data_IF_377054351655
#
_entry.id   IF_377054351655
#
_cell.length_a   1.000
_cell.length_b   1.000
_cell.length_c   1.000
_cell.angle_alpha   90.00
_cell.angle_beta   90.00
_cell.angle_gamma   90.00
#
_symmetry.space_group_name_H-M   'P 1'
#
loop_
_entity.id
_entity.type
_entity.pdbx_description
1 polymer ?
#
# COMPACT_ATOMS: atom_id res chain seq x y z
N UNK A 1 -22.19 -31.31 -11.21
CA UNK A 1 -21.19 -31.32 -10.03
C UNK A 1 -20.82 -29.94 -9.62
N UNK A 2 -19.84 -29.56 -10.60
CA UNK A 2 -19.27 -27.68 -10.27
C UNK A 2 -19.81 -26.52 -10.16
N UNK A 3 -20.82 -27.07 -11.01
CA UNK A 3 -21.96 -25.82 -11.36
C UNK A 3 -22.84 -25.61 -10.05
N UNK A 4 -23.39 -26.77 -9.30
CA UNK A 4 -24.36 -26.53 -7.74
C UNK A 4 -23.31 -25.76 -6.82
N UNK A 5 -22.20 -26.33 -6.82
CA UNK A 5 -20.71 -26.24 -5.68
C UNK A 5 -20.65 -24.30 -6.04
N UNK A 6 -20.40 -24.21 -7.66
CA UNK A 6 -19.95 -22.43 -7.69
C UNK A 6 -21.38 -21.70 -7.91
N UNK A 7 -22.98 -21.94 -7.72
CA UNK A 7 -23.64 -21.56 -7.30
C UNK A 7 -23.87 -21.16 -5.53
N UNK A 8 -23.46 -22.37 -4.74
CA UNK A 8 -24.18 -22.15 -3.45
C UNK A 8 -23.00 -21.40 -2.77
N UNK A 9 -21.15 -21.51 -3.44
CA UNK A 9 -20.27 -20.72 -2.76
C UNK A 9 -20.67 -18.96 -3.41
N UNK A 10 -20.88 -18.96 -4.81
CA UNK A 10 -21.47 -17.43 -4.77
C UNK A 10 -22.79 -16.90 -4.12
N UNK A 11 -23.48 -17.82 -3.99
CA UNK A 11 -24.34 -17.33 -2.66
C UNK A 11 -24.11 -16.75 -1.10
N UNK A 12 -23.08 -17.83 -0.28
CA UNK A 12 -22.63 -17.69 0.48
C UNK A 12 -21.96 -16.22 0.47
N UNK A 13 -21.29 -16.15 -0.79
CA UNK A 13 -20.46 -15.25 -0.83
C UNK A 13 -20.53 -13.99 -0.78
N UNK A 14 -22.22 -13.61 -1.38
CA UNK A 14 -22.85 -12.64 -1.77
C UNK A 14 -22.97 -12.35 0.05
N UNK A 15 -24.11 -13.11 0.24
CA UNK A 15 -24.77 -13.13 1.63
C UNK A 15 -24.13 -12.68 2.61
N UNK A 16 -22.51 -13.07 2.38
CA UNK A 16 -21.57 -12.75 3.48
C UNK A 16 -21.07 -10.95 3.37
N UNK A 17 -21.12 -10.81 2.16
CA UNK A 17 -20.49 -9.36 1.85
C UNK A 17 -21.61 -8.26 1.98
N UNK A 18 -22.90 -8.77 2.16
CA UNK A 18 -24.08 -7.68 2.41
C UNK A 18 -24.22 -7.47 3.52
N UNK A 19 -23.93 -8.59 4.53
CA UNK A 19 -24.23 -8.79 5.84
C UNK A 19 -23.20 -8.36 6.72
N UNK A 20 -21.62 -9.00 6.37
CA UNK A 20 -20.60 -8.43 7.10
C UNK A 20 -19.33 -7.47 6.24
N UNK A 21 -19.73 -6.76 4.79
CA UNK A 21 -19.32 -6.08 4.14
C UNK A 21 -17.93 -6.67 3.36
N UNK A 22 -16.91 -6.14 2.77
CA UNK A 22 -16.06 -6.64 2.02
C UNK A 22 -15.21 -7.10 3.15
N UNK A 23 -14.44 -8.02 2.90
CA UNK A 23 -13.38 -8.33 4.30
C UNK A 23 -11.88 -7.41 3.75
N UNK A 24 -11.72 -7.07 4.47
CA UNK A 24 -10.13 -6.16 4.42
C UNK A 24 -9.27 -6.94 5.40
N UNK A 25 -8.72 -7.09 5.14
CA UNK A 25 -7.28 -7.99 5.23
C UNK A 25 -6.64 -6.55 6.05
N UNK A 26 -6.34 -7.22 7.26
CA UNK A 26 -5.47 -5.90 8.04
C UNK A 26 -4.08 -6.06 7.81
N UNK A 27 -4.00 -4.56 6.76
CA UNK A 27 -2.68 -5.27 6.04
C UNK A 27 -1.21 -4.71 6.54
N UNK A 28 -1.56 -3.87 7.64
CA UNK A 28 -0.77 -3.91 9.24
C UNK A 28 -0.92 -4.44 10.33
N UNK A 29 -0.26 -5.22 11.26
CA UNK A 29 -0.78 -5.54 12.32
C UNK A 29 -0.95 -5.22 13.46
N UNK A 30 0.08 -3.94 13.50
CA UNK A 30 0.34 -2.75 14.51
C UNK A 30 -1.08 -1.81 14.32
N UNK A 31 -2.21 -1.42 13.12
CA UNK A 31 -2.92 -0.94 12.91
C UNK A 31 -4.17 -1.33 14.59
N UNK A 32 -4.58 -0.75 15.12
CA UNK A 32 -5.20 -0.51 16.13
C UNK A 32 -6.86 -0.19 15.46
N UNK A 33 -8.09 -0.59 16.28
CA UNK A 33 -9.25 0.24 16.03
C UNK A 33 -9.67 1.50 16.46
N UNK A 34 -8.93 2.13 17.47
CA UNK A 34 -8.63 3.19 17.84
C UNK A 34 -8.02 3.71 16.81
N UNK A 35 -6.88 3.29 16.34
CA UNK A 35 -6.17 4.41 15.34
C UNK A 35 -7.07 4.73 13.99
N UNK A 36 -7.96 3.89 13.61
CA UNK A 36 -9.26 3.85 12.75
C UNK A 36 -10.05 4.83 13.46
N UNK A 37 -10.92 4.49 14.33
CA UNK A 37 -11.46 5.79 14.64
C UNK A 37 -11.05 7.24 14.76
N UNK A 38 -9.80 7.13 15.14
CA UNK A 38 -8.97 8.61 15.00
C UNK A 38 -8.93 8.95 13.38
N UNK A 39 -8.28 7.97 12.68
CA UNK A 39 -8.73 8.47 11.15
C UNK A 39 -10.10 8.86 10.90
N UNK A 40 -11.18 8.68 11.52
CA UNK A 40 -12.69 8.52 10.74
C UNK A 40 -12.79 10.15 11.49
N UNK A 41 -12.60 10.27 12.57
CA UNK A 41 -12.75 11.48 12.89
C UNK A 41 -11.67 12.66 12.14
N UNK A 42 -10.95 12.47 12.18
CA UNK A 42 -9.98 13.17 10.73
C UNK A 42 -10.57 13.55 9.47
N UNK A 43 -11.04 12.29 9.65
CA UNK A 43 -12.22 12.05 8.09
C UNK A 43 -13.39 12.98 8.30
N UNK A 44 -14.17 13.19 9.15
CA UNK A 44 -15.07 14.07 9.14
C UNK A 44 -14.57 15.69 9.67
N UNK A 45 -13.48 15.98 10.19
CA UNK A 45 -13.03 17.70 10.13
C UNK A 45 -12.36 18.00 9.08
N UNK A 46 -12.07 16.82 8.24
CA UNK A 46 -11.76 17.34 6.76
C UNK A 46 -13.15 18.09 5.80
N UNK A 47 -13.92 18.16 6.26
CA UNK A 47 -15.34 18.70 5.95
C UNK A 47 -15.67 19.43 6.51
N UNK A 48 -14.95 20.50 7.21
CA UNK A 48 -15.27 21.25 8.07
C UNK A 48 -13.61 22.63 8.07
N UNK A 49 -12.94 21.35 7.17
CA UNK A 49 -11.70 22.81 6.45
C UNK A 49 -11.89 24.35 5.81
N UNK A 50 -13.19 24.24 6.28
CA UNK A 50 -13.56 25.80 5.21
C UNK A 50 -13.34 26.77 6.27
N UNK A 51 -13.25 26.64 8.07
CA UNK A 51 -13.12 27.68 8.83
C UNK A 51 -11.65 27.76 9.52
N UNK A 52 -11.11 28.31 10.37
CA UNK A 52 -10.02 28.56 10.55
C UNK A 52 -9.66 27.54 11.78
N UNK A 53 -10.81 27.70 12.59
CA UNK A 53 -10.60 26.54 13.40
C UNK A 53 -10.61 25.05 13.38
N UNK A 54 -11.44 24.81 12.12
CA UNK A 54 -11.50 23.37 11.40
C UNK A 54 -10.12 23.25 10.38
N UNK A 55 -9.42 24.11 10.82
CA UNK A 55 -7.97 23.73 10.25
C UNK A 55 -6.68 23.52 11.26
N UNK A 56 -6.83 24.05 12.25
CA UNK A 56 -6.33 23.98 13.69
C UNK A 56 -6.88 22.94 13.44
N UNK A 57 -7.86 22.01 14.02
CA UNK A 57 -8.51 20.95 14.41
C UNK A 57 -8.13 19.74 13.92
N UNK A 58 -8.33 19.90 12.33
CA UNK A 58 -7.63 19.14 11.59
C UNK A 58 -6.31 18.88 11.42
N UNK A 59 -5.30 19.98 11.65
CA UNK A 59 -3.96 20.12 11.67
C UNK A 59 -3.81 19.17 13.00
N UNK A 60 -4.49 19.39 14.07
CA UNK A 60 -3.63 18.64 15.82
C UNK A 60 -4.39 17.24 15.57
N UNK A 61 -5.69 16.58 14.92
CA UNK A 61 -5.80 15.10 14.64
C UNK A 61 -4.67 14.20 13.91
N UNK A 62 -4.15 15.20 12.71
CA UNK A 62 -3.49 14.76 11.68
C UNK A 62 -2.10 14.38 12.45
N UNK A 63 -1.32 15.45 13.08
CA UNK A 63 -0.61 14.70 14.43
C UNK A 63 -0.57 14.41 15.34
N UNK A 64 -1.73 14.17 16.01
CA UNK A 64 -1.88 12.70 16.61
C UNK A 64 -1.96 11.67 16.07
N UNK A 65 -2.67 11.45 14.94
CA UNK A 65 -2.77 10.38 14.43
C UNK A 65 -0.96 9.75 13.85
N UNK A 66 -0.53 10.51 13.13
CA UNK A 66 0.98 10.58 12.98
C UNK A 66 1.89 9.84 14.12
N UNK A 67 1.82 10.36 15.35
CA UNK A 67 2.19 10.48 16.65
C UNK A 67 2.03 8.63 16.73
N UNK A 68 0.77 8.47 16.98
CA UNK A 68 0.01 7.30 17.55
C UNK A 68 0.57 6.18 16.88
N UNK A 69 0.51 5.81 14.94
CA UNK A 69 0.87 5.20 14.44
C UNK A 69 2.76 5.04 14.45
N UNK A 70 3.43 6.08 14.65
CA UNK A 70 4.55 6.25 14.57
C UNK A 70 4.65 5.28 16.09
N UNK A 71 4.34 5.07 17.10
CA UNK A 71 4.18 4.49 18.61
C UNK A 71 3.99 3.06 18.71
N UNK A 72 2.71 3.18 17.18
CA UNK A 72 2.12 2.03 17.60
C UNK A 72 3.14 0.64 17.29
N UNK A 73 3.54 0.91 15.83
CA UNK A 73 4.81 0.42 15.04
C UNK A 73 5.60 0.07 15.22
N UNK A 74 6.46 0.98 16.52
CA UNK A 74 7.72 0.91 16.97
C UNK A 74 7.28 0.13 18.34
N UNK A 75 6.23 -0.42 19.17
CA UNK A 75 5.61 -1.27 19.80
C UNK A 75 6.04 -2.31 19.28
N UNK A 76 5.04 -2.52 18.45
CA UNK A 76 5.12 -3.73 17.37
C UNK A 76 6.35 -4.27 17.30
N UNK A 77 7.40 -3.24 16.63
CA UNK A 77 8.71 -4.13 16.26
C UNK A 77 9.23 -4.76 17.32
N UNK A 78 9.50 -3.90 18.53
CA UNK A 78 10.14 -4.40 19.97
C UNK A 78 8.86 -5.31 20.55
N UNK A 79 7.71 -5.45 20.37
CA UNK A 79 7.10 -7.30 20.57
C UNK A 79 8.03 -8.40 19.62
N UNK A 80 8.15 -7.55 18.66
CA UNK A 80 8.37 -8.95 17.17
C UNK A 80 10.10 -9.24 17.75
N UNK A 81 11.02 -8.22 18.37
CA UNK A 81 12.37 -8.41 18.54
C UNK A 81 12.34 -9.21 19.84
N UNK A 82 11.94 -9.31 21.12
CA UNK A 82 11.74 -9.83 22.44
C UNK A 82 11.18 -11.13 21.76
N UNK A 83 10.28 -11.21 20.96
CA UNK A 83 9.55 -12.75 20.53
C UNK A 83 10.77 -13.84 19.80
N UNK A 84 11.80 -12.93 18.84
CA UNK A 84 12.91 -13.32 18.13
C UNK A 84 14.11 -13.75 19.06
N UNK A 85 13.99 -12.46 20.51
CA UNK A 85 15.12 -12.87 21.45
C UNK A 85 14.75 -13.94 22.38
N UNK A 86 12.97 -13.96 22.41
CA UNK A 86 13.20 -15.28 23.60
C UNK A 86 13.11 -16.74 22.52
N UNK A 87 12.76 -16.49 21.30
CA UNK A 87 12.89 -17.85 20.42
C UNK A 87 14.28 -18.20 20.12
N UNK A 88 15.47 -17.56 20.16
CA UNK A 88 16.44 -17.70 20.41
C UNK A 88 17.11 -18.51 21.25
N UNK A 89 16.69 -17.74 22.91
CA UNK A 89 17.16 -18.40 23.84
C UNK A 89 16.32 -19.75 24.55
N UNK A 90 15.11 -20.26 23.70
CA UNK A 90 14.71 -21.46 23.40
C UNK A 90 15.43 -22.31 22.52
N UNK A 91 16.70 -22.10 21.57
CA UNK A 91 16.52 -22.83 20.53
C UNK A 91 16.11 -22.92 19.10
N UNK A 92 14.67 -22.43 19.11
CA UNK A 92 13.91 -22.87 18.33
C UNK A 92 14.61 -21.51 17.35
N UNK A 93 15.37 -22.34 16.06
CA UNK A 93 16.02 -21.62 14.89
C UNK A 93 14.76 -21.75 14.12
N UNK A 94 13.43 -22.61 13.62
CA UNK A 94 12.87 -22.36 13.25
C UNK A 94 11.80 -21.08 13.26
N UNK A 95 11.28 -20.82 14.41
CA UNK A 95 10.32 -19.65 14.67
C UNK A 95 10.95 -18.55 14.79
N UNK A 96 12.70 -18.36 14.91
CA UNK A 96 13.68 -17.41 14.87
C UNK A 96 13.77 -16.58 13.39
N UNK A 97 13.80 -17.84 12.43
CA UNK A 97 13.94 -17.56 10.89
C UNK A 97 13.01 -16.92 10.31
N UNK A 98 11.64 -17.44 10.91
CA UNK A 98 10.42 -17.18 10.19
C UNK A 98 10.04 -15.69 10.68
N UNK A 99 9.62 -15.10 12.15
CA UNK A 99 9.92 -14.35 12.72
C UNK A 99 11.22 -12.80 11.71
N UNK A 100 12.17 -13.26 11.66
CA UNK A 100 13.04 -12.71 10.82
C UNK A 100 12.99 -12.43 9.63
N UNK A 101 12.19 -13.12 9.46
CA UNK A 101 11.71 -13.14 7.46
C UNK A 101 10.43 -12.50 7.48
N UNK A 102 9.63 -12.42 8.31
CA UNK A 102 8.19 -11.73 8.31
C UNK A 102 8.63 -10.04 8.28
N UNK A 103 9.69 -9.79 9.65
CA UNK A 103 10.24 -8.12 9.93
C UNK A 103 11.08 -7.81 8.10
N UNK A 104 11.64 -8.74 7.52
CA UNK A 104 12.82 -7.83 6.77
C UNK A 104 12.67 -8.42 5.70
N UNK A 105 11.40 -9.14 4.82
CA UNK A 105 10.91 -10.03 3.72
C UNK A 105 10.11 -8.36 3.08
N UNK A 106 10.73 -7.42 2.22
CA UNK A 106 9.66 -6.84 1.65
C UNK A 106 8.70 -7.56 0.38
N UNK A 107 7.49 -7.19 0.57
CA UNK A 107 6.95 -8.06 -0.64
C UNK A 107 7.26 -7.18 -1.99
N UNK A 108 8.03 -8.02 -2.99
CA UNK A 108 8.40 -7.59 -4.27
C UNK A 108 7.36 -7.10 -4.82
N UNK A 109 7.03 -6.33 -5.55
CA UNK A 109 5.89 -6.59 -6.53
C UNK A 109 6.34 -7.83 -7.98
N UNK A 110 5.03 -8.16 -7.84
CA UNK A 110 4.96 -9.36 -9.07
C UNK A 110 4.58 -8.40 -10.60
N UNK A 111 5.64 -8.71 -11.73
CA UNK A 111 5.01 -8.43 -12.46
C UNK A 111 3.41 -8.84 -13.49
N UNK A 112 2.57 -8.11 -13.54
CA UNK A 112 1.30 -8.26 -14.10
C UNK A 112 1.84 -8.05 -16.04
N UNK A 113 0.55 -9.27 -16.41
CA UNK A 113 -0.02 -8.27 -17.98
C UNK A 113 -1.00 -7.12 -17.42
N UNK A 114 -1.20 -6.72 -18.40
CA UNK A 114 -2.14 -5.40 -18.77
C UNK A 114 -4.10 -6.42 -17.92
N UNK A 115 -4.07 -7.38 -18.28
CA UNK A 115 -5.18 -8.24 -17.62
C UNK A 115 -5.12 -8.28 -16.32
N UNK A 116 -3.64 -8.31 -15.73
CA UNK A 116 -3.80 -8.72 -14.17
C UNK A 116 -3.11 -10.02 -14.11
N UNK A 117 -3.14 -10.77 -14.87
CA UNK A 117 -2.12 -12.20 -14.56
C UNK A 117 -0.65 -12.02 -14.30
N UNK A 118 -0.57 -12.78 -13.23
CA UNK A 118 0.80 -12.41 -13.04
C UNK A 118 1.69 -13.43 -14.08
N UNK A 119 2.94 -12.60 -14.32
CA UNK A 119 4.19 -13.48 -15.09
C UNK A 119 4.95 -13.71 -14.19
N UNK A 120 5.28 -15.02 -14.40
CA UNK A 120 6.21 -15.90 -13.55
C UNK A 120 7.61 -16.25 -14.69
N UNK A 121 7.76 -16.41 -15.90
CA UNK A 121 9.04 -16.45 -16.47
C UNK A 121 9.56 -15.23 -17.28
N UNK A 122 11.35 -15.34 -17.07
CA UNK A 122 11.50 -14.20 -17.32
C UNK A 122 11.56 -13.64 -18.86
N UNK A 123 11.15 -13.94 -19.73
CA UNK A 123 10.91 -13.58 -21.04
C UNK A 123 9.80 -13.25 -21.25
N UNK A 124 8.86 -13.14 -20.93
CA UNK A 124 7.26 -12.63 -20.39
C UNK A 124 7.43 -11.12 -19.71
N UNK A 125 8.12 -11.49 -18.96
CA UNK A 125 8.73 -10.14 -17.39
C UNK A 125 9.50 -9.41 -19.10
N UNK A 126 10.32 -9.22 -19.43
CA UNK A 126 11.12 -8.39 -20.46
C UNK A 126 10.11 -7.88 -21.35
N UNK A 127 9.28 -8.80 -21.90
CA UNK A 127 8.42 -8.39 -22.89
C UNK A 127 7.71 -7.25 -22.60
N UNK A 128 7.07 -7.69 -21.47
CA UNK A 128 5.68 -6.61 -20.64
C UNK A 128 6.09 -5.56 -20.15
N UNK A 129 8.13 -5.16 -20.23
CA UNK A 129 8.42 -4.22 -19.64
C UNK A 129 8.57 -3.48 -21.03
N UNK A 130 9.24 -4.31 -22.26
CA UNK A 130 9.27 -3.26 -23.43
C UNK A 130 8.25 -2.91 -24.03
N UNK A 131 7.16 -3.96 -23.69
CA UNK A 131 5.47 -3.15 -24.36
C UNK A 131 5.29 -1.71 -23.19
N UNK A 132 5.74 -1.65 -21.97
CA UNK A 132 5.12 -0.37 -21.56
C UNK A 132 6.42 0.01 -21.60
N UNK A 133 7.82 0.35 -22.18
CA UNK A 133 8.53 1.49 -22.87
C UNK A 133 8.21 1.74 -23.63
N UNK A 134 7.63 1.00 -24.58
CA UNK A 134 7.11 1.37 -25.57
C UNK A 134 6.50 2.14 -25.87
N UNK A 135 5.62 1.58 -25.08
CA UNK A 135 3.70 2.36 -25.13
C UNK A 135 4.02 3.94 -24.54
N UNK A 136 4.67 4.15 -23.58
CA UNK A 136 5.31 5.27 -23.03
C UNK A 136 5.89 6.38 -23.25
N UNK A 137 7.25 5.91 -24.51
CA UNK A 137 7.96 6.58 -24.99
C UNK A 137 7.32 7.16 -26.61
N UNK A 138 6.51 6.10 -27.29
CA UNK A 138 6.38 6.49 -28.63
C UNK A 138 5.25 7.31 -28.21
N UNK A 139 4.46 7.45 -27.33
CA UNK A 139 2.99 7.94 -26.96
C UNK A 139 3.24 9.51 -27.41
N UNK A 140 2.41 10.10 -28.78
CA UNK A 140 2.87 11.36 -29.19
C UNK A 140 1.98 12.04 -28.25
N UNK A 141 3.03 13.07 -27.59
CA UNK A 141 2.72 14.34 -26.79
C UNK A 141 1.91 15.23 -27.69
N UNK A 142 0.72 15.13 -27.33
CA UNK A 142 0.02 16.61 -28.35
C UNK A 142 0.20 17.41 -27.37
N UNK A 143 1.31 17.85 -27.16
CA UNK A 143 1.73 19.34 -26.22
C UNK A 143 1.79 20.30 -26.98
N UNK A 144 1.36 21.41 -26.30
CA UNK A 144 1.58 22.73 -26.94
C UNK A 144 3.16 23.06 -27.43
N UNK A 145 3.22 23.25 -28.59
CA UNK A 145 4.87 23.37 -29.42
C UNK A 145 5.71 24.47 -28.84
N UNK A 146 4.44 25.45 -28.04
CA UNK A 146 5.31 26.45 -27.26
C UNK A 146 5.55 26.09 -25.73
N UNK A 147 5.90 25.21 -25.16
CA UNK A 147 6.41 24.72 -24.01
C UNK A 147 7.37 23.75 -24.15
N UNK A 148 7.60 23.34 -25.36
CA UNK A 148 8.60 22.15 -25.81
C UNK A 148 9.81 22.65 -26.45
N UNK A 149 9.69 24.12 -26.47
CA UNK A 149 10.23 24.98 -27.20
C UNK A 149 11.66 25.51 -26.31
N UNK A 150 12.87 24.57 -25.79
CA UNK A 150 13.59 24.91 -25.16
C UNK A 150 14.58 25.81 -25.46
N UNK A 151 14.93 27.26 -25.80
CA UNK A 151 15.63 28.33 -25.76
C UNK A 151 17.30 27.64 -25.91
N UNK A 152 17.99 28.04 -27.27
CA UNK A 152 19.34 27.56 -27.01
C UNK A 152 20.10 28.16 -26.02
N UNK A 153 20.91 27.61 -25.47
CA UNK A 153 21.66 27.97 -24.09
C UNK A 153 22.64 29.25 -24.90
N UNK A 154 22.51 30.53 -24.60
CA UNK A 154 23.33 32.04 -24.87
C UNK A 154 24.84 31.69 -24.15
N UNK A 155 25.35 30.97 -24.77
CA UNK A 155 26.86 31.20 -24.13
C UNK A 155 27.15 32.73 -24.24
N UNK A 156 26.81 33.49 -23.51
CA UNK A 156 27.38 34.86 -23.39
C UNK A 156 27.72 35.11 -21.97
N UNK A 157 29.33 34.25 -21.64
CA UNK A 157 29.93 34.89 -20.71
C UNK A 157 30.91 36.07 -21.10
N UNK A 158 30.96 36.66 -21.11
CA UNK A 158 31.88 38.20 -21.25
C UNK A 158 31.96 38.89 -19.67
#
# INVERSE_FOLDING_TARGET
METLINTFNTAVTNTASEILGKHCPVKKPWVTADLLDLCDKRRELKKKKKDAEGVRQYRAANQEIKKYMKNAKMNWIEEQCQDIENSMKKNNSKKTYQLVKDLTSTKQGRTTTKDGKCLTEEQDILKRWSEYCSELYNYRTTGDPEVLNVPPATDNDN
#
